data_IF_620744174714
#
_entry.id   IF_620744174714
#
_cell.length_a   1.000
_cell.length_b   1.000
_cell.length_c   1.000
_cell.angle_alpha   90.00
_cell.angle_beta   90.00
_cell.angle_gamma   90.00
#
_symmetry.space_group_name_H-M   'P 1'
#
loop_
_entity.id
_entity.type
_entity.pdbx_description
1 polymer ?
#
# COMPACT_ATOMS: atom_id res chain seq x y z
N UNK A 1 -16.88 6.32 -10.68
CA UNK A 1 -16.31 5.50 -11.05
C UNK A 1 -15.93 5.07 -9.67
N UNK A 2 -14.62 5.69 -9.00
CA UNK A 2 -14.35 5.42 -7.65
C UNK A 2 -14.85 5.13 -6.76
N UNK A 3 -16.03 5.07 -6.35
CA UNK A 3 -17.04 5.30 -5.34
C UNK A 3 -16.91 4.04 -5.62
N UNK A 4 -17.51 3.35 -6.82
CA UNK A 4 -17.72 2.21 -6.60
C UNK A 4 -16.91 0.95 -6.70
N UNK A 5 -15.60 1.40 -7.67
CA UNK A 5 -14.63 0.62 -7.07
C UNK A 5 -14.12 0.48 -5.50
N UNK A 6 -14.11 1.70 -5.10
CA UNK A 6 -13.78 1.53 -3.58
C UNK A 6 -14.72 0.68 -2.64
N UNK A 7 -15.79 0.83 -3.33
CA UNK A 7 -16.83 0.01 -2.26
C UNK A 7 -16.76 -1.60 -2.72
N UNK A 8 -16.28 -1.97 -4.33
CA UNK A 8 -16.06 -3.35 -4.53
C UNK A 8 -15.11 -4.05 -3.51
N UNK A 9 -13.79 -3.12 -3.54
CA UNK A 9 -12.77 -3.77 -2.59
C UNK A 9 -13.06 -3.99 -1.38
N UNK A 10 -13.73 -2.89 -0.90
CA UNK A 10 -14.33 -3.12 0.78
C UNK A 10 -15.50 -4.23 0.72
N UNK A 11 -15.64 -4.83 -0.04
CA UNK A 11 -16.97 -6.20 -0.19
C UNK A 11 -15.97 -7.55 -0.52
N UNK A 12 -15.01 -7.12 -0.95
CA UNK A 12 -14.47 -8.38 -1.77
C UNK A 12 -13.51 -9.31 -0.14
N UNK A 13 -13.66 -10.75 -0.43
CA UNK A 13 -12.77 -11.65 0.40
C UNK A 13 -11.36 -11.00 0.36
N UNK A 14 -11.02 -10.51 -0.84
CA UNK A 14 -9.33 -10.62 -1.19
C UNK A 14 -8.52 -9.94 -0.45
N UNK A 15 -7.71 -10.01 -0.31
CA UNK A 15 -6.79 -8.97 0.54
C UNK A 15 -6.79 -8.04 -0.11
N UNK A 16 -6.43 -6.79 0.35
CA UNK A 16 -6.22 -5.62 -0.22
C UNK A 16 -5.38 -5.32 0.36
N UNK A 17 -4.31 -4.27 -0.79
CA UNK A 17 -3.07 -3.83 -0.35
C UNK A 17 -3.60 -2.30 -1.03
N UNK A 18 -3.59 -1.33 0.00
CA UNK A 18 -3.40 0.23 -0.89
C UNK A 18 -2.43 1.32 -0.47
N UNK A 19 -2.35 2.06 -1.84
CA UNK A 19 -1.37 3.27 -1.13
C UNK A 19 -1.43 4.21 -2.41
N UNK A 20 -0.49 5.47 -2.04
CA UNK A 20 -0.77 6.71 -3.22
C UNK A 20 -1.58 7.75 -2.35
N UNK A 21 -1.32 8.91 -2.36
CA UNK A 21 -1.68 10.07 -1.51
C UNK A 21 -3.18 9.89 -2.10
N UNK A 22 -4.02 9.91 -3.28
CA UNK A 22 -4.74 10.49 -4.22
C UNK A 22 -6.03 8.58 -3.62
N UNK A 23 -5.58 7.84 -3.64
CA UNK A 23 -5.78 6.58 -3.02
C UNK A 23 -6.41 6.47 -1.97
N UNK A 24 -5.76 6.93 -0.58
CA UNK A 24 -6.40 7.44 0.62
C UNK A 24 -6.80 8.09 0.71
N UNK A 25 -6.70 9.35 -0.36
CA UNK A 25 -7.89 10.40 -0.21
C UNK A 25 -9.33 10.15 -0.57
N UNK A 26 -9.15 8.92 -1.59
CA UNK A 26 -10.72 8.41 -1.84
C UNK A 26 -10.61 7.14 -0.72
N UNK A 27 -9.98 6.46 -0.12
CA UNK A 27 -10.67 5.46 0.88
C UNK A 27 -11.27 6.27 1.93
N UNK A 28 -10.39 7.16 2.89
CA UNK A 28 -10.87 8.24 3.49
C UNK A 28 -12.22 8.86 3.51
N UNK A 29 -12.00 9.38 2.27
CA UNK A 29 -13.53 9.90 1.43
C UNK A 29 -14.86 9.15 1.47
N UNK A 30 -14.86 7.91 1.54
CA UNK A 30 -15.89 6.82 1.09
C UNK A 30 -15.61 6.07 2.38
N UNK A 31 -14.84 5.86 3.35
CA UNK A 31 -15.19 5.66 4.88
C UNK A 31 -14.68 4.06 4.46
N UNK A 32 -14.17 3.39 4.07
CA UNK A 32 -13.72 2.61 3.87
C UNK A 32 -12.49 2.13 4.33
N UNK A 33 -11.41 2.45 5.23
CA UNK A 33 -10.50 2.43 5.95
C UNK A 33 -10.05 1.22 6.72
N UNK A 34 -11.38 0.60 7.24
CA UNK A 34 -11.41 -0.75 8.19
C UNK A 34 -11.40 -1.69 7.45
N UNK A 35 -11.74 -1.34 6.42
CA UNK A 35 -12.24 -2.33 4.96
C UNK A 35 -11.26 -2.96 4.38
N UNK A 36 -10.15 -2.14 4.11
CA UNK A 36 -9.10 -2.61 3.78
C UNK A 36 -7.97 -3.30 4.55
N UNK A 37 -7.18 -4.07 3.96
CA UNK A 37 -6.06 -5.15 4.81
C UNK A 37 -4.75 -4.40 5.12
N UNK A 38 -4.19 -3.65 4.42
CA UNK A 38 -3.12 -2.75 4.61
C UNK A 38 -3.16 -1.58 3.71
N UNK A 39 -3.13 -0.47 4.39
CA UNK A 39 -2.58 0.73 3.90
C UNK A 39 -1.15 1.02 4.12
N UNK A 40 -0.60 1.96 3.07
CA UNK A 40 0.87 2.37 2.77
C UNK A 40 0.64 3.27 2.67
N UNK A 41 1.34 3.78 3.75
CA UNK A 41 1.85 5.66 3.27
C UNK A 41 2.85 5.90 2.67
N UNK A 42 3.94 5.12 2.63
CA UNK A 42 5.16 4.87 1.74
C UNK A 42 5.25 5.85 0.45
N UNK A 43 4.06 6.20 0.21
CA UNK A 43 4.11 7.30 -0.88
C UNK A 43 4.83 6.94 -2.07
N UNK A 44 5.70 7.14 -2.79
CA UNK A 44 6.73 6.49 -4.03
C UNK A 44 7.72 5.67 -3.40
N UNK A 45 8.00 5.32 -2.17
CA UNK A 45 8.98 4.09 -1.86
C UNK A 45 7.72 3.17 -2.05
N UNK A 46 6.82 2.85 -1.86
CA UNK A 46 5.61 2.11 -1.95
C UNK A 46 5.46 1.47 -3.47
N UNK A 47 5.43 2.45 -4.37
CA UNK A 47 5.30 2.07 -5.85
C UNK A 47 6.89 1.78 -6.30
N UNK A 48 7.52 2.30 -5.89
CA UNK A 48 8.95 1.36 -6.16
C UNK A 48 9.49 0.25 -5.73
N UNK A 49 8.90 -0.20 -4.65
CA UNK A 49 8.79 -1.66 -4.28
C UNK A 49 7.81 -2.60 -5.22
N UNK A 50 6.80 -1.89 -5.52
CA UNK A 50 5.49 -2.72 -6.69
C UNK A 50 6.70 -2.49 -8.44
N UNK A 51 7.21 -1.10 -8.33
CA UNK A 51 8.04 -1.76 -9.50
C UNK A 51 9.29 -2.59 -9.44
N UNK A 52 9.72 -3.80 -8.42
CA UNK A 52 10.82 -3.91 -8.31
C UNK A 52 12.05 -3.83 -7.79
N UNK A 53 12.12 -2.48 -7.53
CA UNK A 53 13.15 -1.96 -7.20
C UNK A 53 13.50 -1.96 -6.11
N UNK A 54 14.87 -2.42 -5.58
CA UNK A 54 15.62 -2.43 -4.36
C UNK A 54 15.47 -0.91 -3.69
N UNK A 55 14.80 -0.60 -2.43
CA UNK A 55 14.98 0.12 -2.03
C UNK A 55 16.49 0.65 -0.83
N UNK A 56 17.22 1.23 -1.44
CA UNK A 56 18.86 1.43 -0.54
C UNK A 56 18.46 0.99 0.56
N UNK A 57 17.29 1.74 1.89
CA UNK A 57 17.38 1.36 3.34
C UNK A 57 17.34 -0.07 3.57
N UNK A 58 16.30 -0.71 2.96
CA UNK A 58 16.04 -2.19 3.11
C UNK A 58 17.38 -2.66 2.47
N UNK A 59 17.87 -2.84 1.83
CA UNK A 59 19.48 -3.21 1.25
C UNK A 59 20.47 -3.25 2.08
N UNK A 60 20.73 -2.08 2.88
CA UNK A 60 21.30 -1.56 3.80
C UNK A 60 21.52 -2.52 5.36
N UNK A 61 20.16 -2.69 5.52
CA UNK A 61 19.51 -3.32 6.65
C UNK A 61 19.68 -4.97 6.34
N UNK A 62 19.43 -5.22 5.57
CA UNK A 62 19.69 -6.85 4.61
C UNK A 62 20.36 -7.74 4.96
N UNK A 63 21.62 -6.40 4.47
CA UNK A 63 23.44 -6.66 3.88
C UNK A 63 23.45 -7.03 5.74
N UNK A 64 23.42 -5.67 7.18
CA UNK A 64 23.51 -5.97 8.22
C UNK A 64 23.40 -7.23 9.05
N UNK A 65 21.72 -7.60 8.61
CA UNK A 65 21.02 -9.11 9.39
C UNK A 65 22.03 -10.05 9.07
N UNK A 66 22.10 -10.22 7.52
CA UNK A 66 23.11 -11.37 7.00
C UNK A 66 24.46 -11.46 7.66
N UNK A 67 25.02 -10.43 8.19
CA UNK A 67 26.75 -10.91 8.27
C UNK A 67 26.61 -11.01 10.17
N UNK A 68 25.47 -11.45 10.56
CA UNK A 68 25.44 -12.03 12.60
C UNK A 68 25.50 -13.51 12.16
#
# INVERSE_FOLDING_TARGET
GTKVIAQAIAESSAFSIAGGGDTLAAIAKYGIEKQVGYISTGGGAFLEILEGKTLPAIDILSQRAATD
#
